data_IF_294680978954
#
_entry.id   IF_294680978954
#
_cell.length_a   1.000
_cell.length_b   1.000
_cell.length_c   1.000
_cell.angle_alpha   90.00
_cell.angle_beta   90.00
_cell.angle_gamma   90.00
#
_symmetry.space_group_name_H-M   'P 1'
#
loop_
_entity.id
_entity.type
_entity.pdbx_description
1 polymer ?
#
# COMPACT_ATOMS: atom_id res chain seq x y z
N UNK A 1 -17.80 17.21 4.14
CA UNK A 1 -16.27 16.36 4.28
C UNK A 1 -15.28 17.48 4.55
N UNK A 2 -14.09 16.72 5.86
CA UNK A 2 -13.62 18.00 6.12
C UNK A 2 -12.32 17.91 5.50
N UNK A 3 -11.55 17.13 4.34
CA UNK A 3 -10.49 17.03 3.39
C UNK A 3 -10.39 18.35 3.12
N UNK A 4 -11.87 18.64 2.33
CA UNK A 4 -11.86 20.09 1.36
C UNK A 4 -11.15 21.15 2.62
N UNK A 5 -11.68 21.07 3.32
CA UNK A 5 -11.53 22.12 4.27
C UNK A 5 -9.84 22.00 5.02
N UNK A 6 -9.46 21.27 4.98
CA UNK A 6 -8.28 20.93 6.14
C UNK A 6 -7.15 21.24 4.34
N UNK A 7 -7.20 20.97 3.25
CA UNK A 7 -6.32 21.11 2.05
C UNK A 7 -6.65 22.66 1.35
N UNK A 8 -8.02 23.32 1.54
CA UNK A 8 -7.69 24.78 1.77
C UNK A 8 -6.79 25.36 2.45
N UNK A 9 -6.78 25.22 3.79
CA UNK A 9 -5.75 26.27 4.80
C UNK A 9 -4.73 25.15 5.24
N UNK A 10 -4.84 24.25 4.89
CA UNK A 10 -3.05 23.81 5.17
C UNK A 10 -2.21 24.65 4.43
N UNK A 11 -0.47 24.79 4.84
CA UNK A 11 0.26 25.68 4.71
C UNK A 11 1.31 24.29 3.34
N UNK A 12 2.07 25.03 3.02
CA UNK A 12 3.02 24.17 1.78
C UNK A 12 3.55 23.73 3.17
N UNK A 13 4.02 21.93 2.71
CA UNK A 13 4.76 21.26 3.79
C UNK A 13 4.53 20.88 4.79
N UNK A 14 3.02 21.21 5.14
CA UNK A 14 1.87 20.49 6.14
C UNK A 14 1.60 19.58 6.51
N UNK A 15 1.76 18.98 7.51
CA UNK A 15 1.05 18.07 7.57
C UNK A 15 -0.39 17.65 7.93
N UNK A 16 -0.59 16.89 7.57
CA UNK A 16 -2.51 16.48 7.38
C UNK A 16 -2.38 14.91 7.67
N UNK A 17 -3.03 14.67 8.82
CA UNK A 17 -3.49 13.14 9.91
C UNK A 17 -4.33 13.03 9.87
N UNK A 18 -4.94 12.17 8.95
CA UNK A 18 -6.58 11.62 8.98
C UNK A 18 -6.09 9.95 9.43
N UNK A 19 -7.50 9.79 10.73
CA UNK A 19 -7.81 8.79 10.74
C UNK A 19 -9.65 8.62 10.67
N UNK A 20 -9.78 6.84 9.88
CA UNK A 20 -10.83 6.73 9.40
C UNK A 20 -11.12 5.67 10.46
N UNK A 21 -12.27 5.81 10.94
CA UNK A 21 -12.66 4.58 12.18
C UNK A 21 -13.73 3.96 11.26
N UNK A 22 -14.49 4.13 10.12
CA UNK A 22 -15.32 3.34 9.47
C UNK A 22 -15.12 2.09 9.00
N UNK A 23 -14.82 1.05 9.52
CA UNK A 23 -13.89 -0.12 8.97
C UNK A 23 -15.35 -1.08 8.22
N UNK A 24 -16.70 -0.71 8.51
CA UNK A 24 -17.18 -1.62 7.92
C UNK A 24 -17.41 -1.44 6.78
N UNK A 25 -16.75 0.23 6.06
CA UNK A 25 -16.81 0.22 4.59
C UNK A 25 -15.65 0.02 4.24
N UNK A 26 -14.13 0.18 4.53
CA UNK A 26 -12.90 -0.01 4.68
C UNK A 26 -12.55 -1.29 4.76
N UNK A 27 -13.21 -2.61 4.82
CA UNK A 27 -12.86 -3.73 5.29
C UNK A 27 -14.02 -4.47 4.52
N UNK A 28 -14.47 -3.68 2.88
CA UNK A 28 -15.35 -4.44 2.66
C UNK A 28 -16.68 -5.41 2.85
N UNK A 29 -17.36 -4.86 4.01
CA UNK A 29 -18.51 -5.17 4.76
C UNK A 29 -19.52 -4.13 4.52
N UNK A 30 -19.63 -3.00 3.95
CA UNK A 30 -20.58 -2.31 3.15
C UNK A 30 -19.91 -1.57 2.01
N UNK A 31 -19.74 -2.43 1.08
CA UNK A 31 -19.78 -1.63 -0.61
C UNK A 31 -20.00 -0.59 -0.54
N UNK A 32 -21.46 -0.23 -0.46
CA UNK A 32 -22.33 1.08 -0.99
C UNK A 32 -21.38 2.29 -0.10
N UNK A 33 -21.27 1.78 0.89
CA UNK A 33 -20.50 3.32 1.54
C UNK A 33 -19.52 2.96 1.60
N UNK A 34 -18.35 2.38 1.08
CA UNK A 34 -17.00 2.62 0.46
C UNK A 34 -17.12 3.71 -0.37
N UNK A 35 -18.14 3.26 -1.71
CA UNK A 35 -18.53 3.86 -2.95
C UNK A 35 -19.24 5.34 -2.04
N UNK A 36 -19.91 5.66 -1.65
CA UNK A 36 -20.27 6.79 -0.99
C UNK A 36 -19.30 7.81 -0.54
N UNK A 37 -18.55 7.22 0.54
CA UNK A 37 -17.24 7.68 1.19
C UNK A 37 -16.41 7.86 0.71
N UNK A 38 -15.56 6.99 -0.23
CA UNK A 38 -14.18 7.32 -0.60
C UNK A 38 -14.36 6.80 -2.40
N UNK A 39 -15.46 6.80 -2.96
CA UNK A 39 -15.62 7.03 -4.28
C UNK A 39 -14.96 5.78 -4.72
N UNK A 40 -15.02 4.58 -4.08
CA UNK A 40 -14.08 3.32 -4.52
C UNK A 40 -15.00 1.81 -4.26
N UNK A 41 -14.63 1.24 -5.58
CA UNK A 41 -15.18 0.06 -5.66
C UNK A 41 -14.22 -0.71 -4.65
N UNK A 42 -14.75 -2.01 -3.83
CA UNK A 42 -13.49 -2.51 -3.26
C UNK A 42 -14.14 -4.19 -3.17
N UNK A 43 -13.72 -5.52 -3.02
CA UNK A 43 -14.06 -6.52 -2.40
C UNK A 43 -13.51 -7.36 -1.27
N UNK A 44 -13.49 -8.19 -0.70
CA UNK A 44 -12.88 -8.59 0.34
C UNK A 44 -11.70 -9.47 -0.23
N UNK A 45 -10.77 -9.27 0.22
CA UNK A 45 -9.81 -9.74 -0.22
C UNK A 45 -8.66 -9.91 0.84
N UNK A 46 -7.89 -10.87 1.10
CA UNK A 46 -6.44 -11.39 2.21
C UNK A 46 -5.42 -10.47 2.85
N UNK A 47 -5.63 -9.07 1.54
CA UNK A 47 -5.17 -7.68 1.97
C UNK A 47 -5.76 -6.49 2.24
N UNK A 48 -7.15 -6.67 2.55
CA UNK A 48 -7.86 -5.76 3.03
C UNK A 48 -7.47 -4.30 3.68
N UNK A 49 -6.80 -4.79 4.87
CA UNK A 49 -5.80 -3.74 5.39
C UNK A 49 -5.36 -2.80 4.39
N UNK A 50 -4.19 -3.75 3.27
CA UNK A 50 -3.86 -2.26 2.66
C UNK A 50 -4.89 -1.83 1.70
N UNK A 51 -5.45 -2.60 1.40
CA UNK A 51 -7.02 -2.03 0.13
C UNK A 51 -7.14 -0.17 0.95
N UNK A 52 -7.50 -0.62 2.44
CA UNK A 52 -8.07 0.62 3.28
C UNK A 52 -7.44 1.73 3.64
N UNK A 53 -6.17 1.25 3.95
CA UNK A 53 -5.06 2.48 3.30
C UNK A 53 -4.85 3.52 2.08
N UNK A 54 -5.37 2.67 1.25
CA UNK A 54 -5.05 3.15 -0.27
C UNK A 54 -6.15 3.79 -0.76
N UNK A 55 -7.47 2.90 0.33
CA UNK A 55 -8.62 4.47 -0.54
C UNK A 55 -8.86 5.18 0.30
N UNK A 56 -8.18 5.54 1.50
CA UNK A 56 -8.44 6.16 2.19
C UNK A 56 -7.41 7.33 1.59
N UNK A 57 -5.68 6.88 1.42
CA UNK A 57 -5.03 7.61 0.58
C UNK A 57 -5.82 8.17 -0.68
N UNK A 58 -6.47 7.73 -1.30
CA UNK A 58 -7.04 8.16 -2.53
C UNK A 58 -8.00 9.19 -2.31
N UNK A 59 -9.02 8.91 -1.84
CA UNK A 59 -9.88 9.99 -0.69
C UNK A 59 -9.06 11.65 -0.50
N UNK A 60 -7.79 11.66 0.49
CA UNK A 60 -6.85 12.19 0.99
C UNK A 60 -6.65 12.81 -0.69
N UNK A 61 -6.04 12.49 -1.32
CA UNK A 61 -5.02 12.73 -2.71
C UNK A 61 -6.00 13.49 -3.73
N UNK A 62 -7.25 13.01 -3.88
CA UNK A 62 -8.16 13.79 -4.75
C UNK A 62 -8.85 14.83 -4.20
N UNK A 63 -8.69 15.11 -2.70
CA UNK A 63 -9.03 16.64 -2.21
C UNK A 63 -7.96 17.41 -2.38
N UNK A 64 -6.67 16.53 -1.66
CA UNK A 64 -5.57 17.98 -2.01
C UNK A 64 -5.45 18.68 -3.23
N UNK A 65 -5.80 17.40 -4.53
CA UNK A 65 -6.06 18.08 -6.16
C UNK A 65 -6.78 19.06 -6.48
N UNK A 66 -7.92 18.91 -5.74
CA UNK A 66 -8.93 19.80 -6.00
C UNK A 66 -8.44 21.21 -5.42
N UNK A 67 -7.06 21.39 -4.45
CA UNK A 67 -7.32 22.50 -3.76
C UNK A 67 -5.78 22.81 -4.88
N UNK A 68 -5.40 22.56 -5.64
CA UNK A 68 -3.81 22.88 -6.43
C UNK A 68 -2.92 22.10 -5.64
N UNK A 69 -3.18 21.49 -4.66
CA UNK A 69 -2.22 20.74 -3.76
C UNK A 69 -1.74 19.22 -3.88
N UNK A 70 -0.49 18.77 -4.28
CA UNK A 70 -0.30 17.27 -3.88
C UNK A 70 0.31 16.92 -2.37
N UNK A 71 0.26 15.56 -2.65
CA UNK A 71 1.01 14.65 -1.43
C UNK A 71 2.08 13.97 -1.57
N UNK A 72 2.78 14.09 0.10
CA UNK A 72 3.88 13.08 0.04
C UNK A 72 3.06 11.97 1.27
N UNK A 73 3.16 10.66 1.05
CA UNK A 73 2.69 9.64 2.02
C UNK A 73 3.58 9.63 2.82
N UNK A 74 3.88 9.89 4.61
CA UNK A 74 4.84 10.17 5.14
C UNK A 74 4.67 8.48 5.70
N UNK A 75 3.38 7.84 6.44
CA UNK A 75 3.08 6.90 6.77
C UNK A 75 1.53 6.25 6.61
N UNK A 76 1.12 4.77 6.74
CA UNK A 76 -0.64 4.73 6.37
C UNK A 76 -0.32 3.54 7.29
N UNK A 77 -1.08 3.44 8.25
CA UNK A 77 -1.44 2.09 9.34
C UNK A 77 -2.83 1.59 9.46
N UNK A 78 -3.09 -0.07 9.36
CA UNK A 78 -4.16 0.06 8.82
C UNK A 78 -4.28 -1.20 10.38
N UNK A 79 -4.83 -0.77 11.38
CA UNK A 79 -5.62 -1.58 12.37
C UNK A 79 -6.96 -1.97 12.56
N UNK A 80 -7.12 -2.90 13.66
CA UNK A 80 -8.21 -3.97 13.58
C UNK A 80 -9.24 -2.64 13.86
N UNK A 81 -9.44 -1.12 14.63
CA UNK A 81 -10.35 -0.36 14.48
C UNK A 81 -10.29 1.20 14.06
N UNK A 82 -8.92 0.98 13.53
CA UNK A 82 -8.63 2.15 12.64
C UNK A 82 -7.65 2.49 11.13
N UNK A 83 -8.03 3.12 10.27
CA UNK A 83 -7.28 3.61 9.60
C UNK A 83 -6.52 5.13 9.61
N UNK A 84 -4.65 4.91 9.68
CA UNK A 84 -4.53 6.19 10.17
C UNK A 84 -3.71 6.27 8.54
N UNK A 85 -4.14 7.34 8.37
CA UNK A 85 -2.56 8.52 7.16
C UNK A 85 -2.18 9.40 7.09
N UNK A 86 -0.88 9.52 7.66
CA UNK A 86 -0.12 10.90 7.93
C UNK A 86 0.43 11.11 6.04
N UNK A 87 0.29 12.55 5.82
CA UNK A 87 0.68 13.28 4.30
C UNK A 87 1.31 14.34 4.86
N UNK A 88 2.77 14.88 3.71
CA UNK A 88 3.04 16.30 3.86
C UNK A 88 2.24 16.49 2.84
N UNK A 89 1.87 17.91 2.69
CA UNK A 89 1.39 18.84 1.25
C UNK A 89 2.49 19.59 0.68
N UNK A 90 2.25 19.18 -0.41
CA UNK A 90 3.16 19.82 -1.54
C UNK A 90 2.32 20.84 -2.43
N UNK A 91 2.53 22.32 -2.50
CA UNK A 91 1.95 23.37 -2.64
C UNK A 91 2.22 23.26 -4.42
N UNK A 92 1.00 23.54 -5.76
CA UNK A 92 1.50 24.16 -6.98
C UNK A 92 0.52 22.80 -7.67
N UNK A 93 -0.03 23.17 -9.00
CA UNK A 93 -0.43 22.38 -9.81
C UNK A 93 0.38 21.45 -10.39
N UNK A 94 1.35 21.27 -10.57
CA UNK A 94 2.17 20.02 -10.89
C UNK A 94 2.57 18.85 -10.52
N UNK A 95 2.28 19.71 -8.87
CA UNK A 95 2.55 18.66 -7.24
C UNK A 95 1.24 17.87 -7.64
N UNK A 96 -0.52 18.58 -7.80
CA UNK A 96 -1.50 17.89 -7.59
C UNK A 96 -1.43 17.00 -9.04
N UNK A 97 -1.30 17.47 -10.18
CA UNK A 97 -1.41 16.64 -11.08
C UNK A 97 -0.52 15.05 -10.82
N UNK A 98 0.95 15.30 -10.27
CA UNK A 98 1.89 14.05 -10.40
C UNK A 98 1.00 13.46 -9.39
N UNK A 99 0.44 14.13 -8.24
CA UNK A 99 -0.11 13.52 -6.96
C UNK A 99 -1.86 12.42 -7.74
N UNK A 100 -2.30 13.15 -8.73
CA UNK A 100 -3.82 12.47 -9.02
C UNK A 100 -2.74 11.62 -9.78
N UNK A 101 -1.85 11.50 -10.78
CA UNK A 101 -0.93 10.09 -11.35
C UNK A 101 -0.91 8.98 -10.46
N UNK A 102 -1.23 8.78 -9.13
CA UNK A 102 -0.82 7.98 -8.29
C UNK A 102 -1.92 7.13 -7.92
N UNK A 103 -3.40 7.80 -8.51
CA UNK A 103 -4.38 7.37 -8.56
C UNK A 103 -4.91 6.58 -9.18
N UNK A 104 -4.92 4.55 -9.25
CA UNK A 104 -5.10 3.96 -10.17
C UNK A 104 -5.67 2.72 -9.60
N UNK A 105 -6.38 1.98 -10.56
CA UNK A 105 -7.08 0.71 -10.92
C UNK A 105 -6.08 -0.46 -10.54
N UNK A 106 -6.66 -1.14 -9.58
CA UNK A 106 -5.79 -2.28 -9.35
C UNK A 106 -7.13 -3.41 -10.09
N UNK A 107 -6.19 -4.36 -10.69
CA UNK A 107 -6.88 -5.78 -11.40
C UNK A 107 -6.33 -6.70 -10.37
N UNK A 108 -7.07 -7.46 -10.19
CA UNK A 108 -6.94 -8.44 -8.88
C UNK A 108 -7.77 -9.55 -9.62
N UNK A 109 -7.28 -10.61 -9.19
CA UNK A 109 -7.38 -12.34 -9.69
C UNK A 109 -8.22 -13.04 -7.98
N UNK A 110 -9.34 -13.20 -8.46
CA UNK A 110 -10.22 -13.53 -7.32
C UNK A 110 -9.64 -15.01 -6.77
N UNK A 111 -8.92 -15.50 -7.83
CA UNK A 111 -8.38 -16.93 -7.56
C UNK A 111 -7.38 -17.08 -6.92
N UNK A 112 -6.20 -16.80 -7.24
CA UNK A 112 -5.15 -16.55 -6.75
C UNK A 112 -4.27 -15.45 -5.89
N UNK A 113 -4.71 -13.99 -5.99
CA UNK A 113 -4.57 -13.14 -5.32
C UNK A 113 -3.67 -12.32 -6.01
N UNK A 114 -3.32 -12.71 -7.04
CA UNK A 114 -2.43 -11.75 -8.20
C UNK A 114 -3.34 -10.43 -8.41
N UNK A 115 -2.18 -9.36 -8.46
CA UNK A 115 -2.43 -8.33 -8.63
C UNK A 115 -1.56 -7.40 -9.08
N UNK A 116 -2.07 -6.15 -9.92
CA UNK A 116 -1.27 -5.32 -10.82
C UNK A 116 -2.27 -4.16 -10.38
N UNK A 117 -1.64 -2.96 -10.34
CA UNK A 117 -2.21 -1.27 -10.82
C UNK A 117 -2.28 -1.21 -12.45
N UNK A 118 -3.19 -1.04 -12.76
CA UNK A 118 -3.85 -0.39 -14.10
C UNK A 118 -2.39 0.42 -14.51
N UNK A 119 -1.52 0.02 -15.91
CA UNK A 119 -0.78 1.40 -16.46
C UNK A 119 -1.48 2.53 -16.87
N UNK A 120 -0.54 3.24 -16.92
CA UNK A 120 -0.84 4.79 -17.40
C UNK A 120 -1.41 4.37 -19.09
N UNK A 121 -2.68 5.04 -19.65
CA UNK A 121 -2.81 4.76 -20.95
C UNK A 121 -4.26 5.05 -21.21
N UNK A 122 -4.68 5.84 -22.42
CA UNK A 122 -6.33 6.43 -22.55
C UNK A 122 -7.02 5.23 -23.49
N UNK A 123 -6.11 4.42 -23.62
CA UNK A 123 -6.49 3.02 -24.26
C UNK A 123 -7.21 2.23 -23.45
N UNK A 124 -8.24 2.26 -24.28
CA UNK A 124 -9.31 0.84 -23.61
C UNK A 124 -8.34 -0.38 -23.73
N UNK A 125 -8.33 -1.20 -22.89
CA UNK A 125 -7.65 -2.26 -22.75
C UNK A 125 -8.70 -3.13 -23.13
N UNK A 126 -9.09 -4.60 -24.20
CA UNK A 126 -9.96 -5.55 -24.17
C UNK A 126 -9.56 -6.43 -23.22
N UNK A 127 -9.50 -6.90 -23.06
CA UNK A 127 -8.63 -8.04 -21.62
C UNK A 127 -7.54 -7.82 -20.43
N UNK A 128 -8.80 -7.58 -19.06
CA UNK A 128 -7.92 -7.15 -17.81
C UNK A 128 -6.97 -8.44 -17.58
N UNK A 129 -6.92 -9.51 -18.69
CA UNK A 129 -6.06 -10.84 -17.97
C UNK A 129 -4.43 -10.52 -18.35
N UNK A 130 -4.45 -9.50 -19.51
CA UNK A 130 -3.64 -9.13 -19.99
C UNK A 130 -2.07 -8.66 -19.50
N UNK A 131 -2.87 -7.70 -17.96
CA UNK A 131 -1.63 -7.17 -17.05
C UNK A 131 -1.45 -8.46 -15.91
N UNK A 132 -2.29 -8.77 -15.54
CA UNK A 132 -1.88 -9.67 -14.30
C UNK A 132 -1.32 -10.90 -14.51
N UNK A 133 -0.08 -11.49 -14.04
CA UNK A 133 0.97 -12.10 -13.99
C UNK A 133 0.59 -13.23 -13.97
N UNK A 134 -0.70 -13.93 -13.96
CA UNK A 134 -1.14 -15.30 -13.97
C UNK A 134 -1.82 -15.83 -14.98
N UNK A 135 -2.11 -17.17 -15.01
CA UNK A 135 -2.56 -17.43 -16.14
C UNK A 135 -3.67 -18.49 -15.60
N UNK A 136 -4.26 -18.20 -14.39
CA UNK A 136 -5.54 -18.84 -13.85
C UNK A 136 -7.04 -18.42 -14.86
N UNK A 137 -6.83 -17.45 -15.57
CA UNK A 137 -8.07 -17.82 -16.68
C UNK A 137 -7.96 -18.55 -17.66
N UNK A 138 -6.83 -19.27 -17.76
CA UNK A 138 -6.65 -20.29 -19.02
C UNK A 138 -7.09 -21.70 -17.98
N UNK A 139 -6.84 -22.03 -16.59
CA UNK A 139 -7.32 -23.14 -16.57
C UNK A 139 -8.54 -23.47 -15.44
N UNK A 140 -9.53 -22.29 -15.61
CA UNK A 140 -11.00 -22.16 -14.71
C UNK A 140 -12.20 -21.97 -15.18
N UNK A 141 -13.12 -22.40 -15.53
CA UNK A 141 -14.11 -21.89 -16.33
C UNK A 141 -14.76 -20.28 -15.43
N UNK A 142 -14.40 -19.16 -16.07
CA UNK A 142 -15.33 -17.93 -15.68
C UNK A 142 -14.25 -16.62 -15.84
N UNK A 143 -15.09 -15.55 -15.32
CA UNK A 143 -14.03 -14.43 -15.04
C UNK A 143 -13.79 -14.18 -13.73
N UNK A 144 -12.37 -14.56 -13.38
CA UNK A 144 -11.59 -14.33 -12.17
C UNK A 144 -11.09 -12.98 -12.08
N UNK A 145 -10.85 -11.66 -13.25
CA UNK A 145 -10.15 -10.83 -13.04
C UNK A 145 -11.38 -10.03 -12.35
N UNK A 146 -11.33 -8.87 -11.26
CA UNK A 146 -11.87 -7.95 -10.93
C UNK A 146 -11.19 -6.60 -10.88
N UNK A 147 -12.01 -5.34 -11.64
CA UNK A 147 -10.85 -3.90 -11.24
C UNK A 147 -11.63 -3.78 -10.02
N UNK A 148 -10.42 -3.17 -9.08
CA UNK A 148 -10.67 -2.58 -7.78
C UNK A 148 -11.01 -1.20 -7.69
N UNK A 149 -10.97 -0.36 -6.78
CA UNK A 149 -10.68 0.95 -6.92
C UNK A 149 -11.47 2.35 -7.42
N UNK A 150 -10.91 3.84 -7.88
CA UNK A 150 -9.83 3.65 -7.67
C UNK A 150 -8.69 4.11 -6.37
N UNK A 151 -7.69 3.41 -6.30
CA UNK A 151 -6.87 3.50 -5.31
C UNK A 151 -5.31 4.09 -5.67
N UNK A 152 -4.89 4.48 -4.10
CA UNK A 152 -3.44 5.43 -4.14
C UNK A 152 -2.89 3.92 -4.60
N UNK A 153 -1.62 4.01 -5.53
CA UNK A 153 -1.14 3.17 -6.13
C UNK A 153 0.63 3.43 -5.94
N UNK A 154 1.08 4.82 -5.01
CA UNK A 154 2.60 5.07 -4.78
C UNK A 154 2.75 4.67 -3.42
N UNK A 155 3.62 4.79 -2.87
CA UNK A 155 4.27 4.17 -1.72
C UNK A 155 3.32 4.47 -0.54
N UNK A 156 3.53 3.41 0.63
CA UNK A 156 2.62 3.70 1.94
C UNK A 156 3.70 4.74 2.49
N UNK A 157 4.83 4.21 2.49
CA UNK A 157 5.87 4.78 3.91
C UNK A 157 6.84 5.53 3.23
N UNK A 158 7.48 6.56 3.65
CA UNK A 158 8.93 7.18 4.10
C UNK A 158 9.66 6.66 4.69
N UNK A 159 10.38 5.64 4.34
CA UNK A 159 11.48 5.33 5.55
C UNK A 159 12.20 6.19 6.18
N UNK A 160 12.57 7.34 5.70
CA UNK A 160 13.58 8.14 6.12
C UNK A 160 12.32 9.14 7.33
N UNK A 161 11.08 9.14 7.47
CA UNK A 161 10.24 9.96 8.54
C UNK A 161 9.80 8.27 9.43
N UNK A 162 10.03 7.34 8.71
CA UNK A 162 9.64 6.59 9.95
C UNK A 162 10.93 6.02 11.24
N UNK A 163 12.13 6.29 10.61
CA UNK A 163 13.79 6.18 11.03
C UNK A 163 13.69 7.17 12.24
N UNK A 164 13.37 8.55 11.42
CA UNK A 164 12.93 9.60 12.65
C UNK A 164 12.33 9.43 13.24
N UNK A 165 11.09 9.04 13.69
CA UNK A 165 9.89 8.91 14.57
C UNK A 165 10.56 7.92 15.53
N UNK A 166 10.82 6.48 14.97
CA UNK A 166 11.84 5.73 16.00
C UNK A 166 12.92 6.24 16.94
N UNK A 167 13.63 6.79 16.24
CA UNK A 167 14.33 7.81 17.27
C UNK A 167 14.23 8.74 17.85
N UNK A 168 13.39 9.34 17.95
CA UNK A 168 12.33 10.31 18.60
C UNK A 168 11.95 9.24 19.46
N UNK A 169 10.87 8.08 19.50
CA UNK A 169 10.09 7.36 20.70
C UNK A 169 11.35 7.13 21.38
N UNK A 170 12.59 6.31 21.06
CA UNK A 170 13.28 6.08 21.74
C UNK A 170 13.73 7.43 23.01
N UNK A 171 13.78 8.49 22.54
CA UNK A 171 14.59 9.89 23.26
C UNK A 171 13.58 10.12 24.34
N UNK A 172 12.35 10.18 23.80
CA UNK A 172 11.16 10.36 24.79
C UNK A 172 10.18 9.12 25.31
N UNK A 173 10.95 7.99 25.79
CA UNK A 173 10.99 6.62 26.10
C UNK A 173 9.56 6.39 26.37
N UNK A 174 8.81 6.61 24.55
CA UNK A 174 7.72 6.37 24.21
C UNK A 174 8.00 4.67 23.88
N UNK A 175 7.80 3.95 24.77
CA UNK A 175 7.93 2.31 24.59
C UNK A 175 6.80 1.76 23.59
N UNK A 176 5.57 1.97 24.26
CA UNK A 176 4.75 1.67 23.64
C UNK A 176 4.49 1.52 21.72
N UNK A 177 4.96 2.43 21.20
CA UNK A 177 4.75 2.74 19.94
C UNK A 177 6.12 2.09 18.95
N UNK A 178 7.20 1.88 19.82
CA UNK A 178 8.91 2.06 18.79
C UNK A 178 8.37 0.07 18.54
N UNK A 179 7.82 -0.99 19.01
CA UNK A 179 7.61 -1.85 18.22
C UNK A 179 6.88 -1.78 16.58
N UNK A 180 5.44 -0.96 16.94
CA UNK A 180 5.09 -0.85 15.75
C UNK A 180 5.84 -0.02 15.02
N UNK A 181 6.60 1.04 15.14
CA UNK A 181 7.65 2.26 14.48
C UNK A 181 8.92 0.95 12.82
N UNK A 182 9.00 -0.32 14.37
CA UNK A 182 9.92 -0.94 13.83
C UNK A 182 9.17 -2.38 13.29
N UNK A 183 8.17 -2.68 12.92
CA UNK A 183 7.02 -2.81 12.32
C UNK A 183 6.92 -2.22 10.57
N UNK A 184 6.69 -1.00 10.74
CA UNK A 184 6.64 -0.05 9.74
C UNK A 184 7.89 -0.29 8.82
N UNK A 185 8.92 0.40 9.66
CA UNK A 185 10.30 -0.01 8.78
C UNK A 185 10.45 -0.96 8.12
N UNK A 186 10.09 -2.01 8.80
CA UNK A 186 10.32 -3.55 7.61
C UNK A 186 9.37 -3.29 7.04
N UNK A 187 8.03 -3.28 6.77
CA UNK A 187 6.89 -3.01 5.92
C UNK A 187 7.59 -2.42 4.81
N UNK A 188 8.10 -1.05 5.05
CA UNK A 188 8.55 0.03 4.14
C UNK A 188 10.22 -0.45 3.24
N UNK A 189 10.88 -1.26 3.87
CA UNK A 189 12.20 -1.84 3.03
C UNK A 189 12.09 -3.81 2.90
N UNK A 190 10.62 -3.87 2.90
CA UNK A 190 10.41 -5.43 2.39
C UNK A 190 11.28 -6.29 3.23
N UNK A 191 11.54 -5.85 4.24
CA UNK A 191 12.47 -6.78 4.88
C UNK A 191 11.49 -7.80 6.28
N UNK A 192 12.23 -8.50 7.28
CA UNK A 192 11.23 -9.42 8.03
C UNK A 192 12.19 -8.45 9.47
N UNK A 193 11.37 -8.71 10.34
CA UNK A 193 11.66 -8.32 11.60
C UNK A 193 13.44 -8.34 12.43
N UNK A 194 13.63 -10.24 11.86
CA UNK A 194 14.88 -10.90 12.17
C UNK A 194 15.98 -9.94 11.62
N UNK A 195 15.55 -9.33 10.13
CA UNK A 195 17.00 -8.64 9.55
C UNK A 195 17.15 -7.06 10.30
N UNK A 196 16.35 -7.12 10.66
CA UNK A 196 16.07 -5.45 11.48
C UNK A 196 17.21 -5.50 13.05
N UNK A 197 17.51 -6.36 13.45
CA UNK A 197 18.31 -6.67 14.70
C UNK A 197 19.07 -7.77 14.19
N UNK A 198 20.22 -7.29 13.51
CA UNK A 198 21.49 -7.50 13.53
C UNK A 198 22.86 -6.25 13.57
N UNK A 199 22.96 -6.28 15.01
CA UNK A 199 23.90 -6.81 15.64
C UNK A 199 23.57 -7.83 16.31
N UNK A 200 24.71 -9.43 16.30
CA UNK A 200 25.74 -9.71 16.15
C UNK A 200 25.76 -11.47 15.63
N UNK A 201 26.09 -12.05 14.95
CA UNK A 201 26.14 -13.54 14.30
C UNK A 201 25.78 -14.44 15.66
N UNK A 202 24.35 -14.61 15.76
CA UNK A 202 24.67 -16.92 16.37
C UNK A 202 23.55 -17.31 16.09
N UNK A 203 23.88 -18.20 14.97
CA UNK A 203 22.85 -19.41 15.22
C UNK A 203 21.68 -20.30 15.37
N UNK A 204 20.72 -20.00 14.47
CA UNK A 204 19.53 -21.09 14.17
C UNK A 204 18.65 -21.28 15.39
N UNK A 205 17.57 -21.53 15.22
CA UNK A 205 16.85 -22.76 14.68
C UNK A 205 15.21 -21.90 14.86
N UNK A 206 14.17 -22.89 14.27
CA UNK A 206 12.62 -23.09 14.50
C UNK A 206 11.86 -22.04 13.89
N UNK A 207 11.47 -22.41 12.97
CA UNK A 207 10.30 -22.04 11.71
C UNK A 207 8.66 -21.95 12.61
N UNK A 208 7.91 -21.31 12.83
CA UNK A 208 6.50 -21.60 12.71
C UNK A 208 5.86 -20.43 11.89
N UNK A 209 5.91 -20.53 10.67
CA UNK A 209 5.22 -19.32 10.06
C UNK A 209 3.65 -19.66 9.51
N UNK A 210 2.93 -18.53 9.51
CA UNK A 210 1.57 -19.01 9.06
C UNK A 210 1.64 -19.49 7.47
N UNK A 211 1.87 -20.25 6.98
CA UNK A 211 0.75 -20.96 5.56
C UNK A 211 0.91 -20.12 4.73
N UNK A 212 1.97 -19.29 4.48
CA UNK A 212 2.27 -18.53 3.34
C UNK A 212 3.26 -19.25 2.73
N UNK A 213 3.58 -20.29 1.68
CA UNK A 213 4.66 -20.29 0.75
C UNK A 213 4.96 -19.58 -0.40
N UNK A 214 5.71 -18.25 -0.26
CA UNK A 214 6.01 -17.20 -1.46
C UNK A 214 7.41 -18.04 -1.86
N UNK A 215 6.97 -18.67 -3.41
CA UNK A 215 8.40 -18.85 -4.42
C UNK A 215 8.72 -18.04 -4.32
N UNK A 216 10.23 -17.54 -3.72
CA UNK A 216 11.42 -17.10 -4.67
C UNK A 216 12.06 -17.72 -5.38
N UNK A 217 12.11 -17.37 -6.91
CA UNK A 217 12.83 -17.89 -7.81
C UNK A 217 13.87 -17.94 -8.10
N UNK A 218 14.89 -18.46 -7.19
CA UNK A 218 16.43 -18.47 -6.57
C UNK A 218 16.81 -18.13 -8.51
N UNK A 219 17.48 -16.53 -8.83
CA UNK A 219 17.98 -16.87 -9.75
C UNK A 219 19.62 -16.99 -9.15
N UNK A 220 20.28 -17.94 -9.69
CA UNK A 220 21.63 -18.23 -9.25
C UNK A 220 22.30 -18.71 -10.37
N UNK A 221 23.19 -17.91 -11.11
CA UNK A 221 23.41 -17.77 -12.00
C UNK A 221 24.10 -19.27 -12.51
N UNK A 222 24.13 -18.92 -13.65
CA UNK A 222 25.21 -19.94 -14.81
C UNK A 222 26.25 -20.01 -13.98
N UNK A 223 26.83 -21.04 -14.58
CA UNK A 223 28.29 -21.72 -14.74
C UNK A 223 28.51 -23.38 -15.30
N UNK A 224 28.75 -22.59 -16.92
CA UNK A 224 29.11 -24.02 -17.70
C UNK A 224 30.13 -24.65 -16.80
N UNK A 225 29.89 -25.87 -17.30
CA UNK A 225 30.83 -27.00 -17.00
C UNK A 225 31.10 -28.27 -17.90
N UNK A 226 31.66 -28.72 -18.75
CA UNK A 226 31.78 -29.38 -19.87
C UNK A 226 32.71 -30.74 -19.58
N UNK A 227 31.60 -31.87 -19.17
CA UNK A 227 32.75 -33.07 -19.30
C UNK A 227 31.84 -34.40 -19.35
N UNK A 228 31.71 -35.23 -20.43
CA UNK A 228 32.67 -35.74 -21.33
C UNK A 228 32.54 -37.91 -20.93
N UNK A 229 31.66 -38.15 -21.40
CA UNK A 229 31.89 -39.91 -21.68
C UNK A 229 30.91 -39.63 -22.76
#
# INVERSE_FOLDING_TARGET
>A
NYLDAAFRNIRNLGIVSVTSTDTSSLYSKAQHVAQRHYGCNIIRTEYYKELAARMVLAAVARAAARCNKGIEVLFAVALEHFVLVQVRVLRGPSSADDTVKKIRYLIHCQWCEERIFKREGNMIEDNPYWQLPCNCHNQMTGKTAVELGPLWSGSLFSTGFLRRMLFEAVQYGLEDIQALLKTLICEAECTTLKQFSIHAPSSQSKQEECGVFIKTSDAAADYYIVHGR
#
